data_IF_099909702288
#
_entry.id   IF_099909702288
#
_cell.length_a   1.000
_cell.length_b   1.000
_cell.length_c   1.000
_cell.angle_alpha   90.00
_cell.angle_beta   90.00
_cell.angle_gamma   90.00
#
_symmetry.space_group_name_H-M   'P 1'
#
loop_
_entity.id
_entity.type
_entity.pdbx_description
1 polymer ?
#
# COMPACT_ATOMS: atom_id res chain seq x y z
N UNK A 1 6.78 -15.92 -20.72
CA UNK A 1 7.99 -15.96 -19.93
C UNK A 1 7.73 -15.80 -18.46
N UNK A 2 8.60 -16.24 -17.50
CA UNK A 2 8.84 -16.65 -15.95
C UNK A 2 8.58 -15.55 -15.27
N UNK A 3 7.74 -14.67 -14.87
CA UNK A 3 7.74 -14.24 -14.00
C UNK A 3 7.87 -13.89 -12.03
N UNK A 4 8.81 -13.33 -11.86
CA UNK A 4 8.84 -13.32 -10.10
C UNK A 4 8.41 -12.13 -9.52
N UNK A 5 7.55 -11.96 -8.87
CA UNK A 5 7.08 -11.11 -8.42
C UNK A 5 7.43 -11.08 -6.50
N UNK A 6 8.41 -9.71 -5.87
CA UNK A 6 8.74 -9.68 -4.40
C UNK A 6 8.19 -8.58 -4.17
N UNK A 7 7.45 -8.26 -4.38
CA UNK A 7 6.51 -7.13 -4.01
C UNK A 7 4.69 -7.31 -4.29
N UNK A 8 3.90 -7.34 -3.50
CA UNK A 8 2.50 -6.98 -3.87
C UNK A 8 2.01 -6.58 -4.79
N UNK A 9 2.42 -4.95 -4.56
CA UNK A 9 1.86 -4.08 -5.73
C UNK A 9 2.20 -4.62 -7.13
N UNK A 10 3.89 -4.82 -7.53
CA UNK A 10 4.14 -5.65 -8.77
C UNK A 10 2.67 -6.82 -9.11
N UNK A 11 2.32 -7.63 -8.38
CA UNK A 11 1.86 -9.01 -8.92
C UNK A 11 0.15 -8.39 -8.79
N UNK A 12 -0.20 -7.10 -8.10
CA UNK A 12 -1.46 -6.69 -8.71
C UNK A 12 -1.61 -6.13 -10.16
N UNK A 13 0.38 -5.54 -10.95
CA UNK A 13 -0.03 -4.75 -12.00
C UNK A 13 0.31 -5.36 -12.76
N UNK A 14 0.71 -7.07 -12.70
CA UNK A 14 0.75 -7.71 -13.31
C UNK A 14 -0.64 -8.71 -13.95
N UNK A 15 -1.33 -9.05 -12.87
CA UNK A 15 -2.91 -9.07 -12.70
C UNK A 15 -3.73 -8.25 -13.66
N UNK A 16 -3.23 -7.07 -13.48
CA UNK A 16 -3.97 -6.02 -14.11
C UNK A 16 -3.73 -5.64 -15.26
N UNK A 17 -2.61 -6.20 -15.87
CA UNK A 17 -2.17 -6.26 -17.41
C UNK A 17 -2.56 -7.14 -18.31
N UNK A 18 -3.05 -8.14 -17.18
CA UNK A 18 -3.79 -9.36 -18.14
C UNK A 18 -2.37 -10.67 -18.17
N UNK A 19 -1.04 -10.38 -17.54
CA UNK A 19 -0.22 -11.12 -17.94
C UNK A 19 -0.12 -12.16 -16.53
N UNK A 20 -1.08 -12.37 -15.69
CA UNK A 20 -0.80 -13.32 -14.57
C UNK A 20 -0.71 -14.47 -14.77
N UNK A 21 -0.66 -14.98 -15.88
CA UNK A 21 -0.19 -16.16 -15.92
C UNK A 21 1.24 -16.42 -16.56
N UNK A 22 2.30 -15.60 -16.41
CA UNK A 22 3.77 -15.55 -16.91
C UNK A 22 3.98 -15.64 -15.25
N UNK A 23 3.39 -15.04 -14.11
CA UNK A 23 3.33 -15.19 -12.89
C UNK A 23 3.99 -17.05 -12.36
N UNK A 24 5.30 -17.03 -11.83
CA UNK A 24 5.41 -18.49 -11.44
C UNK A 24 6.01 -18.17 -10.26
N UNK A 25 6.26 -17.82 -9.14
CA UNK A 25 5.66 -17.12 -7.79
C UNK A 25 5.68 -15.43 -7.07
N UNK A 26 5.64 -15.69 -5.98
CA UNK A 26 5.55 -14.24 -5.88
C UNK A 26 5.90 -14.42 -3.93
N UNK A 27 5.45 -13.70 -3.45
CA UNK A 27 5.86 -13.43 -1.60
C UNK A 27 4.70 -13.90 -0.85
N UNK A 28 4.59 -13.93 0.53
CA UNK A 28 4.12 -14.16 1.68
C UNK A 28 2.67 -13.47 1.32
N UNK A 29 3.13 -11.94 1.28
CA UNK A 29 1.85 -11.20 1.31
C UNK A 29 1.51 -10.72 0.06
N UNK A 30 1.41 -11.78 -1.04
CA UNK A 30 0.78 -11.77 -2.06
C UNK A 30 -1.22 -12.13 -2.07
N UNK A 31 -2.03 -11.43 -1.50
CA UNK A 31 -3.47 -12.12 -1.39
C UNK A 31 -4.38 -11.73 -2.10
N UNK A 32 -4.06 -10.17 -3.29
CA UNK A 32 -4.66 -9.93 -4.43
C UNK A 32 -4.07 -9.89 -6.26
N UNK A 33 -4.75 -10.51 -7.41
CA UNK A 33 -5.90 -11.02 -7.28
C UNK A 33 -6.45 -12.52 -5.93
N UNK A 34 -7.65 -13.14 -6.34
CA UNK A 34 -7.52 -14.16 -5.54
C UNK A 34 -6.99 -14.62 -5.99
N UNK A 35 -6.77 -15.19 -7.56
CA UNK A 35 -5.59 -16.16 -8.09
C UNK A 35 -3.82 -16.06 -7.95
N UNK A 36 -3.68 -14.88 -6.83
CA UNK A 36 -2.85 -14.86 -6.75
C UNK A 36 -2.03 -15.74 -5.48
N UNK A 37 -3.31 -16.26 -4.84
CA UNK A 37 -2.69 -17.02 -3.34
C UNK A 37 -2.67 -18.60 -3.65
N UNK A 38 -2.81 -18.90 -4.97
CA UNK A 38 -2.33 -20.29 -5.35
C UNK A 38 -1.00 -20.11 -6.04
N UNK A 39 -0.35 -19.10 -5.93
CA UNK A 39 1.09 -18.92 -6.60
C UNK A 39 2.16 -19.88 -5.44
N UNK A 40 3.36 -20.44 -6.04
CA UNK A 40 4.50 -20.41 -5.03
C UNK A 40 4.77 -19.08 -4.90
N UNK A 41 5.25 -19.64 -3.26
CA UNK A 41 6.01 -18.49 -2.40
C UNK A 41 7.38 -18.83 -2.09
N UNK A 42 8.05 -17.45 -2.53
CA UNK A 42 9.46 -17.51 -2.50
C UNK A 42 9.74 -16.94 -1.48
N UNK A 43 9.19 -16.53 -0.43
CA UNK A 43 9.37 -15.43 0.55
C UNK A 43 8.44 -15.78 1.76
N UNK A 44 8.83 -16.04 3.31
CA UNK A 44 8.06 -16.08 4.20
C UNK A 44 8.33 -15.00 5.29
N UNK A 45 7.25 -14.15 5.96
CA UNK A 45 7.25 -13.32 7.15
C UNK A 45 8.09 -13.86 8.06
N UNK A 46 9.29 -12.72 9.25
CA UNK A 46 9.48 -13.35 10.35
C UNK A 46 8.81 -12.59 11.82
N UNK A 47 7.78 -12.01 11.42
CA UNK A 47 7.13 -11.38 12.07
C UNK A 47 5.88 -12.40 12.56
N UNK A 48 5.29 -12.71 13.77
CA UNK A 48 4.77 -13.27 14.53
C UNK A 48 3.49 -12.79 13.90
N UNK A 49 2.13 -13.57 13.86
CA UNK A 49 0.69 -13.37 12.69
C UNK A 49 0.09 -12.82 13.73
N UNK A 50 0.16 -12.84 15.33
CA UNK A 50 -0.37 -12.33 16.15
C UNK A 50 0.11 -11.00 16.76
N UNK A 51 1.76 -10.58 16.41
CA UNK A 51 2.13 -9.68 17.43
C UNK A 51 1.31 -8.04 16.90
N UNK A 52 1.16 -7.39 18.11
CA UNK A 52 0.99 -6.10 18.58
C UNK A 52 1.62 -5.26 17.47
N UNK A 53 0.68 -4.24 17.60
CA UNK A 53 1.25 -3.14 16.64
C UNK A 53 2.94 -2.66 17.22
N UNK A 54 2.99 -2.49 18.50
CA UNK A 54 4.43 -2.60 19.36
C UNK A 54 5.22 -3.66 18.97
N UNK A 55 5.06 -4.14 18.87
CA UNK A 55 6.03 -5.35 18.85
C UNK A 55 6.73 -6.02 17.48
N UNK A 56 5.54 -5.24 16.59
CA UNK A 56 5.98 -5.52 14.94
C UNK A 56 7.15 -3.85 14.82
N UNK A 57 6.40 -3.14 15.39
CA UNK A 57 7.55 -1.96 14.98
C UNK A 57 8.72 -2.11 15.73
N UNK A 58 8.81 -2.80 17.36
CA UNK A 58 10.20 -3.03 18.03
C UNK A 58 10.66 -3.94 16.87
N UNK A 59 10.48 -5.41 16.40
CA UNK A 59 11.03 -6.34 15.42
C UNK A 59 11.42 -5.54 14.19
N UNK A 60 10.91 -5.10 13.33
CA UNK A 60 10.89 -3.68 12.62
C UNK A 60 12.37 -2.76 12.52
N UNK A 61 12.29 -2.28 13.66
CA UNK A 61 13.35 -1.58 14.05
C UNK A 61 14.69 -2.10 14.71
N UNK A 62 14.47 -3.45 15.13
CA UNK A 62 15.73 -3.74 15.73
C UNK A 62 16.26 -4.84 14.22
N UNK A 63 15.69 -5.40 13.53
CA UNK A 63 15.94 -5.72 11.95
C UNK A 63 16.86 -5.08 11.38
N UNK A 64 15.73 -3.52 11.05
CA UNK A 64 16.38 -2.29 10.41
C UNK A 64 18.13 -2.00 10.79
N UNK A 65 18.27 -1.99 12.22
CA UNK A 65 19.39 -1.78 12.90
C UNK A 65 20.49 -2.25 12.69
N UNK A 66 20.01 -3.80 12.66
CA UNK A 66 21.23 -4.65 11.62
C UNK A 66 21.50 -5.12 10.59
N UNK A 67 20.56 -4.12 9.49
CA UNK A 67 20.92 -4.46 8.34
C UNK A 67 19.81 -5.66 7.81
N UNK A 68 19.04 -6.34 8.97
CA UNK A 68 18.41 -7.49 8.56
C UNK A 68 17.00 -7.33 7.81
N UNK A 69 15.86 -8.72 7.61
CA UNK A 69 15.17 -8.18 6.70
C UNK A 69 14.22 -8.73 7.57
N UNK A 70 12.69 -8.53 7.49
CA UNK A 70 11.51 -8.81 8.32
C UNK A 70 10.74 -10.14 7.91
N UNK A 71 11.64 -10.76 6.77
CA UNK A 71 11.30 -11.51 5.96
C UNK A 71 12.55 -12.66 5.26
N UNK A 72 12.38 -13.72 5.39
CA UNK A 72 12.74 -14.62 4.73
C UNK A 72 13.05 -15.01 3.17
N UNK A 73 13.86 -14.97 2.35
CA UNK A 73 13.59 -15.23 0.95
C UNK A 73 13.98 -16.45 0.73
N UNK A 74 13.55 -17.83 0.01
CA UNK A 74 13.65 -18.72 -0.34
C UNK A 74 14.69 -19.05 -1.58
N UNK A 75 15.61 -18.59 -1.70
CA UNK A 75 16.63 -18.44 -2.45
C UNK A 75 16.35 -20.08 -3.54
N UNK A 76 16.37 -21.49 -2.58
CA UNK A 76 15.75 -22.64 -3.60
C UNK A 76 14.79 -22.55 -4.55
N UNK A 77 13.64 -22.13 -3.67
CA UNK A 77 12.59 -22.12 -4.53
C UNK A 77 13.09 -20.87 -5.87
N UNK A 78 13.63 -19.72 -5.57
CA UNK A 78 14.13 -18.98 -6.44
C UNK A 78 14.40 -19.22 -7.49
N UNK A 79 15.43 -20.09 -7.58
CA UNK A 79 16.37 -20.68 -8.30
C UNK A 79 15.86 -21.85 -8.97
N UNK A 80 14.95 -22.80 -8.46
CA UNK A 80 14.14 -23.78 -9.03
C UNK A 80 12.60 -22.93 -10.07
N UNK A 81 11.96 -21.74 -9.57
CA UNK A 81 11.19 -21.16 -10.67
C UNK A 81 12.15 -20.50 -12.16
N UNK A 82 13.32 -20.40 -12.05
CA UNK A 82 14.43 -19.86 -13.08
C UNK A 82 13.23 -18.85 -13.09
N UNK A 83 13.37 -17.56 -13.04
CA UNK A 83 13.01 -16.32 -13.39
C UNK A 83 13.82 -16.14 -14.58
N UNK A 84 12.88 -15.24 -16.00
CA UNK A 84 13.31 -14.01 -16.67
C UNK A 84 13.20 -13.36 -16.16
N UNK A 85 12.01 -12.23 -15.55
CA UNK A 85 11.81 -11.00 -14.97
C UNK A 85 11.84 -11.35 -13.79
N UNK A 86 12.35 -10.62 -12.76
CA UNK A 86 12.02 -10.46 -11.34
C UNK A 86 11.57 -8.96 -10.93
N UNK A 87 10.56 -8.56 -10.34
CA UNK A 87 9.93 -7.58 -10.13
C UNK A 87 10.04 -7.27 -8.88
N UNK A 88 11.06 -6.12 -8.17
CA UNK A 88 10.90 -5.87 -6.95
C UNK A 88 10.56 -4.42 -6.88
N UNK A 89 11.16 -3.95 -5.75
CA UNK A 89 11.08 -2.55 -5.14
C UNK A 89 12.57 -1.82 -4.41
N UNK A 90 12.33 -0.14 -4.71
CA UNK A 90 13.93 -0.05 -3.35
C UNK A 90 13.26 0.99 -2.39
N UNK A 91 11.69 1.36 -2.45
CA UNK A 91 11.19 2.42 -1.59
C UNK A 91 11.08 2.23 0.14
N UNK A 92 11.29 0.67 0.44
CA UNK A 92 11.05 0.55 1.97
C UNK A 92 12.20 -0.89 2.17
N UNK A 93 13.41 -0.69 2.54
CA UNK A 93 14.57 -1.53 2.86
C UNK A 93 14.09 -2.97 4.07
N UNK A 94 12.77 -2.38 4.30
CA UNK A 94 12.50 -3.54 5.04
C UNK A 94 11.47 -4.44 4.97
N UNK A 95 10.35 -3.65 4.14
CA UNK A 95 9.66 -4.82 2.90
C UNK A 95 9.95 -5.30 1.93
N UNK A 96 11.12 -5.17 1.30
CA UNK A 96 11.29 -4.90 -0.20
C UNK A 96 12.80 -6.11 0.19
N UNK A 97 12.88 -7.17 -0.62
CA UNK A 97 14.17 -7.89 -1.28
C UNK A 97 14.80 -6.95 -1.81
N UNK A 98 15.91 -6.42 -0.96
CA UNK A 98 16.84 -5.90 -1.34
C UNK A 98 17.79 -6.29 -2.48
N UNK A 99 18.52 -6.01 -3.67
CA UNK A 99 19.02 -6.67 -5.15
C UNK A 99 19.92 -7.38 -4.79
N UNK A 100 20.82 -6.60 -3.55
CA UNK A 100 22.28 -7.92 -3.05
C UNK A 100 21.66 -9.22 -2.66
N UNK A 101 20.40 -9.40 -2.24
CA UNK A 101 19.84 -10.86 -1.86
C UNK A 101 19.60 -11.36 -3.03
N UNK A 102 19.07 -10.80 -4.35
CA UNK A 102 19.11 -11.84 -5.37
C UNK A 102 20.13 -12.78 -5.39
N UNK A 103 20.40 -14.11 -5.65
CA UNK A 103 21.33 -14.74 -5.40
C UNK A 103 21.99 -14.42 -6.89
N UNK A 104 23.32 -13.72 -6.60
CA UNK A 104 24.46 -14.18 -8.02
C UNK A 104 24.69 -15.67 -8.26
N UNK A 105 23.53 -16.64 -7.98
CA UNK A 105 23.73 -17.94 -8.29
C UNK A 105 22.24 -18.27 -9.47
N UNK A 106 21.79 -17.39 -9.73
CA UNK A 106 20.81 -17.84 -10.57
C UNK A 106 21.49 -18.26 -12.13
N UNK A 107 21.15 -19.06 -12.69
CA UNK A 107 22.21 -19.59 -13.78
C UNK A 107 21.73 -19.02 -15.05
N UNK A 108 21.23 -18.04 -15.10
CA UNK A 108 21.15 -16.86 -15.92
C UNK A 108 20.69 -15.48 -15.28
N UNK A 109 21.40 -14.33 -16.14
CA UNK A 109 20.51 -13.01 -15.36
C UNK A 109 19.13 -12.86 -15.63
N UNK A 110 17.92 -13.10 -14.83
CA UNK A 110 16.81 -12.34 -14.85
C UNK A 110 17.08 -11.12 -15.64
N UNK A 111 15.82 -10.14 -15.96
CA UNK A 111 15.75 -8.44 -15.96
C UNK A 111 15.09 -8.42 -14.69
N UNK A 112 15.79 -7.74 -14.10
CA UNK A 112 15.23 -7.00 -12.98
C UNK A 112 14.53 -5.57 -13.12
N UNK A 113 13.56 -5.23 -12.87
CA UNK A 113 12.65 -4.47 -12.70
C UNK A 113 12.10 -3.71 -11.36
N UNK A 114 12.50 -2.62 -11.15
CA UNK A 114 12.31 -1.94 -9.46
C UNK A 114 11.28 -0.91 -9.34
N UNK A 115 10.75 -0.85 -8.14
CA UNK A 115 9.40 -0.32 -8.58
C UNK A 115 9.83 0.89 -7.14
N UNK A 116 9.67 1.93 -7.34
CA UNK A 116 10.51 3.06 -6.64
C UNK A 116 9.16 4.97 -6.65
N UNK A 117 8.22 4.00 -6.28
CA UNK A 117 7.13 5.59 -6.43
C UNK A 117 7.08 5.51 -5.50
N UNK A 118 6.68 7.19 -5.05
CA UNK A 118 6.46 7.90 -3.78
C UNK A 118 5.44 8.59 -4.19
N UNK A 119 4.80 9.03 -5.30
CA UNK A 119 3.66 9.59 -6.13
C UNK A 119 2.21 8.70 -6.09
N UNK A 120 1.70 9.16 -6.74
CA UNK A 120 0.58 8.43 -7.72
C UNK A 120 0.92 8.49 -8.73
N UNK A 121 1.89 9.32 -9.53
CA UNK A 121 2.51 9.55 -10.51
C UNK A 121 3.40 8.51 -11.04
N UNK A 122 4.56 8.44 -10.26
CA UNK A 122 5.56 7.16 -9.88
C UNK A 122 4.66 5.72 -9.73
N UNK A 123 3.47 6.00 -9.33
CA UNK A 123 2.75 4.61 -9.45
C UNK A 123 2.68 4.26 -10.66
N UNK A 124 2.26 5.21 -11.73
CA UNK A 124 1.57 4.82 -13.46
C UNK A 124 2.85 4.97 -13.98
N UNK A 125 3.74 5.62 -13.91
CA UNK A 125 5.40 5.28 -14.16
C UNK A 125 5.99 4.08 -14.02
N UNK A 126 5.66 3.41 -12.54
CA UNK A 126 5.59 1.88 -12.12
C UNK A 126 5.23 1.07 -12.88
N UNK A 127 4.00 1.38 -13.43
CA UNK A 127 2.78 0.39 -14.55
C UNK A 127 3.09 0.19 -15.95
N UNK A 128 4.05 1.73 -16.10
CA UNK A 128 4.22 1.75 -17.37
C UNK A 128 5.68 0.31 -17.60
N UNK A 129 6.64 0.72 -16.36
CA UNK A 129 7.51 -0.40 -16.51
C UNK A 129 7.40 -1.44 -16.72
N UNK A 130 6.76 -2.11 -15.28
CA UNK A 130 6.20 -3.21 -15.45
C UNK A 130 5.23 -3.98 -16.93
N UNK A 131 4.74 -2.84 -17.47
CA UNK A 131 4.07 -2.98 -19.21
C UNK A 131 4.88 -3.86 -20.25
N UNK A 132 6.08 -3.06 -19.58
CA UNK A 132 7.28 -2.92 -21.20
C UNK A 132 8.12 -4.23 -20.49
N UNK A 133 8.24 -4.53 -19.52
CA UNK A 133 9.08 -5.67 -19.17
C UNK A 133 8.21 -6.79 -19.36
N UNK A 134 7.12 -6.66 -19.76
CA UNK A 134 6.13 -7.95 -20.07
C UNK A 134 5.66 -7.84 -21.11
N UNK A 135 6.04 -6.68 -22.53
CA UNK A 135 5.73 -6.95 -23.36
C UNK A 135 3.98 -6.54 -23.97
N UNK A 136 3.39 -6.03 -22.50
CA UNK A 136 1.94 -4.94 -22.26
C UNK A 136 1.87 -3.79 -22.20
N UNK A 137 2.81 -2.76 -22.87
CA UNK A 137 2.37 -1.25 -23.41
C UNK A 137 1.61 -0.81 -23.47
N UNK A 138 0.76 -1.58 -24.24
CA UNK A 138 -0.73 -1.19 -25.07
C UNK A 138 -1.35 -1.16 -24.04
N UNK A 139 -1.68 -2.58 -22.70
CA UNK A 139 -2.70 -2.57 -22.09
C UNK A 139 -2.48 -1.29 -20.49
N UNK A 140 -0.85 -1.32 -20.29
CA UNK A 140 -0.41 -0.15 -19.35
C UNK A 140 -0.96 0.91 -19.67
N UNK A 141 -0.71 1.34 -20.79
CA UNK A 141 -1.01 2.87 -21.31
C UNK A 141 -2.55 2.75 -21.18
N UNK A 142 -3.67 2.19 -21.58
CA UNK A 142 -4.75 1.78 -21.09
C UNK A 142 -4.87 2.07 -20.15
N UNK A 143 -4.71 1.35 -19.10
CA UNK A 143 -5.09 1.67 -17.83
C UNK A 143 -4.80 2.23 -16.78
N UNK A 144 -3.35 2.83 -17.30
CA UNK A 144 -2.88 3.95 -16.77
C UNK A 144 -3.85 5.37 -16.84
N UNK A 145 -4.50 5.66 -18.68
CA UNK A 145 -5.32 6.38 -18.91
C UNK A 145 -6.60 6.37 -18.37
N UNK A 146 -6.95 4.85 -17.73
CA UNK A 146 -8.78 4.68 -17.20
C UNK A 146 -8.01 4.80 -15.44
N UNK A 147 -7.02 4.83 -14.62
CA UNK A 147 -6.77 5.14 -13.29
C UNK A 147 -6.74 6.46 -13.25
N UNK A 148 -6.34 7.79 -14.36
CA UNK A 148 -6.25 9.13 -14.30
C UNK A 148 -7.74 9.44 -14.80
N UNK A 149 -8.27 8.99 -15.20
CA UNK A 149 -9.94 9.42 -16.00
C UNK A 149 -10.60 8.91 -14.43
N UNK A 150 -10.29 8.10 -13.69
CA UNK A 150 -11.16 7.68 -12.37
C UNK A 150 -10.91 9.19 -11.37
N UNK A 151 -9.71 9.14 -11.02
CA UNK A 151 -8.94 10.22 -10.53
C UNK A 151 -9.50 11.91 -10.77
N UNK A 152 -9.22 12.08 -12.26
CA UNK A 152 -10.18 13.70 -12.35
C UNK A 152 -11.56 13.31 -12.01
N UNK A 153 -12.13 12.54 -12.48
CA UNK A 153 -13.38 12.28 -12.30
C UNK A 153 -14.48 12.50 -10.61
N UNK A 154 -13.36 11.75 -9.89
CA UNK A 154 -13.53 11.93 -8.59
C UNK A 154 -13.49 13.30 -7.66
N UNK A 155 -12.03 14.35 -8.21
CA UNK A 155 -11.97 15.60 -8.07
C UNK A 155 -12.68 16.35 -8.63
N UNK A 156 -13.04 16.27 -9.79
CA UNK A 156 -13.95 17.55 -10.41
C UNK A 156 -15.30 16.86 -9.60
N UNK A 157 -15.96 15.96 -9.11
CA UNK A 157 -17.17 16.29 -8.44
C UNK A 157 -17.08 16.57 -7.19
N UNK A 158 -15.88 16.91 -6.65
CA UNK A 158 -15.71 17.28 -5.15
C UNK A 158 -15.45 18.83 -4.74
N UNK A 159 -14.57 19.20 -6.27
CA UNK A 159 -13.93 20.22 -6.15
C UNK A 159 -14.39 21.50 -5.91
N UNK A 160 -15.76 21.91 -5.58
CA UNK A 160 -16.97 22.69 -4.97
C UNK A 160 -17.15 22.31 -3.39
N UNK A 161 -16.54 21.31 -3.02
CA UNK A 161 -17.57 21.18 -1.79
C UNK A 161 -16.32 21.08 -0.52
N UNK A 162 -16.59 21.59 0.77
CA UNK A 162 -15.58 21.99 1.68
C UNK A 162 -14.80 21.26 2.20
N UNK A 163 -13.60 21.36 1.94
CA UNK A 163 -12.34 19.96 2.31
C UNK A 163 -12.53 19.62 4.11
N UNK A 164 -12.80 18.51 4.21
CA UNK A 164 -12.55 17.90 5.64
C UNK A 164 -10.81 18.33 5.78
N UNK A 165 -10.72 18.11 7.42
CA UNK A 165 -9.68 18.23 7.47
C UNK A 165 -9.00 16.62 7.94
N UNK A 166 -8.21 15.73 7.64
CA UNK A 166 -7.86 14.08 7.56
C UNK A 166 -6.25 13.94 8.15
N UNK A 167 -6.81 13.36 9.34
CA UNK A 167 -5.23 12.88 9.95
C UNK A 167 -5.49 11.23 9.24
N UNK A 168 -4.23 11.15 8.39
CA UNK A 168 -4.31 9.47 8.18
C UNK A 168 -3.28 8.86 8.60
N UNK A 169 -3.51 7.59 9.49
CA UNK A 169 -2.05 7.03 10.25
C UNK A 169 -1.91 5.43 10.03
N UNK A 170 -0.80 5.72 9.24
CA UNK A 170 -0.41 4.12 8.92
C UNK A 170 0.62 3.42 9.91
N UNK A 171 0.35 3.66 11.18
CA UNK A 171 0.67 2.79 12.49
C UNK A 171 0.15 4.02 13.13
N UNK A 172 -0.09 3.24 14.28
CA UNK A 172 -1.03 3.52 15.60
C UNK A 172 -0.08 3.36 17.06
N UNK A 173 1.06 2.83 16.98
CA UNK A 173 1.88 2.28 18.53
C UNK A 173 3.12 2.06 18.14
N UNK A 174 3.97 2.71 17.87
CA UNK A 174 3.74 4.36 18.22
C UNK A 174 3.43 4.87 16.65
N UNK A 175 2.40 6.12 16.85
CA UNK A 175 1.91 6.59 15.78
C UNK A 175 2.49 7.16 14.49
N UNK A 176 2.02 6.75 13.63
CA UNK A 176 2.92 7.46 12.29
C UNK A 176 1.63 8.21 11.38
N UNK A 177 2.28 8.87 11.03
CA UNK A 177 1.57 10.09 9.59
C UNK A 177 2.10 8.90 8.78
N UNK A 178 0.80 8.99 7.82
CA UNK A 178 1.00 8.78 6.51
C UNK A 178 1.78 9.45 5.56
N UNK A 179 1.99 9.08 4.29
CA UNK A 179 3.38 9.73 3.68
C UNK A 179 3.10 9.41 2.39
N UNK A 180 4.60 9.32 1.37
CA UNK A 180 4.19 8.79 0.13
C UNK A 180 3.53 9.05 -0.80
N UNK A 181 2.54 8.66 -1.59
CA UNK A 181 1.22 9.35 -2.54
C UNK A 181 -0.29 9.43 -1.48
N UNK A 182 -0.21 9.04 -0.21
CA UNK A 182 -1.55 9.16 0.47
C UNK A 182 -1.85 10.38 0.71
N UNK A 183 -1.23 11.49 0.86
CA UNK A 183 -1.88 12.75 1.25
C UNK A 183 -2.23 13.67 -0.46
N UNK A 184 -1.52 12.82 -1.56
CA UNK A 184 -2.27 12.84 -3.17
C UNK A 184 -3.73 12.34 -3.30
N UNK A 185 -3.93 10.87 -2.43
CA UNK A 185 -5.28 10.83 -2.48
C UNK A 185 -5.93 11.14 -1.55
N UNK A 186 -5.97 11.93 -0.35
CA UNK A 186 -6.65 12.31 0.29
C UNK A 186 -7.14 14.02 -0.16
N UNK A 187 -6.24 14.73 -1.19
CA UNK A 187 -6.30 15.48 -1.86
C UNK A 187 -6.89 15.30 -3.21
N UNK A 188 -6.92 14.06 -3.52
CA UNK A 188 -8.56 13.82 -4.55
C UNK A 188 -9.34 13.81 -4.41
N UNK A 189 -9.27 12.74 -3.06
CA UNK A 189 -10.45 12.59 -2.76
C UNK A 189 -11.63 13.75 -2.13
N UNK A 190 -11.09 15.12 -1.89
CA UNK A 190 -11.59 16.10 -1.93
C UNK A 190 -11.07 16.56 -0.40
N UNK A 191 -10.13 15.86 0.14
CA UNK A 191 -10.02 16.20 1.47
C UNK A 191 -8.51 17.06 1.89
N UNK A 192 -7.91 17.32 3.02
CA UNK A 192 -7.13 18.12 3.27
C UNK A 192 -6.30 17.05 4.61
N UNK A 193 -5.36 17.18 4.02
CA UNK A 193 -4.40 15.92 4.64
C UNK A 193 -3.85 17.26 5.84
N UNK A 194 -3.50 16.81 7.24
CA UNK A 194 -3.04 17.54 8.10
C UNK A 194 -1.77 17.21 9.27
N UNK A 195 -1.05 16.46 8.30
CA UNK A 195 -0.26 15.57 9.24
C UNK A 195 0.71 15.21 8.25
N UNK A 196 0.68 14.96 6.34
CA UNK A 196 1.47 13.97 5.78
C UNK A 196 1.76 15.10 4.93
N UNK A 197 2.73 15.34 4.39
CA UNK A 197 3.19 15.81 2.77
C UNK A 197 3.38 14.67 1.99
N UNK A 198 3.00 15.01 0.74
CA UNK A 198 3.03 14.67 -0.61
C UNK A 198 4.27 14.06 -1.34
N UNK A 199 4.50 12.97 -1.57
CA UNK A 199 6.22 12.45 -1.97
C UNK A 199 6.99 12.71 -0.96
N UNK A 200 6.62 12.44 0.19
CA UNK A 200 7.60 12.89 1.30
C UNK A 200 7.39 11.18 2.54
N UNK A 201 8.37 10.44 3.00
CA UNK A 201 8.48 9.26 3.95
C UNK A 201 7.09 9.82 5.17
N UNK A 202 6.37 9.10 5.72
CA UNK A 202 5.42 8.66 6.87
C UNK A 202 6.86 8.79 8.03
N UNK A 203 6.45 9.58 9.15
CA UNK A 203 7.52 9.51 10.60
C UNK A 203 6.78 9.36 11.14
N UNK A 204 7.24 9.46 12.70
CA UNK A 204 6.85 8.70 13.70
C UNK A 204 6.53 9.95 14.16
N UNK A 205 4.89 10.24 14.84
CA UNK A 205 4.27 11.82 15.14
C UNK A 205 4.14 11.46 16.75
N UNK A 206 3.73 12.48 17.03
CA UNK A 206 3.40 12.09 19.22
C UNK A 206 1.94 12.40 18.82
N UNK A 207 0.97 11.89 19.52
CA UNK A 207 -0.48 11.96 19.74
C UNK A 207 -1.24 13.45 19.81
N UNK A 208 0.03 14.41 20.78
CA UNK A 208 -0.29 15.46 20.70
C UNK A 208 -0.15 16.21 19.38
N UNK A 209 0.63 15.85 18.58
CA UNK A 209 0.55 16.55 17.22
C UNK A 209 -0.81 16.29 16.41
N UNK A 210 -1.42 15.05 16.29
CA UNK A 210 -2.90 14.52 15.97
C UNK A 210 -3.72 15.80 16.51
N UNK A 211 -3.85 15.68 18.13
CA UNK A 211 -4.47 16.75 18.43
C UNK A 211 -4.63 17.78 17.99
N UNK A 212 -3.36 18.34 18.14
CA UNK A 212 -3.22 19.64 17.70
C UNK A 212 -3.32 20.46 16.07
N UNK A 213 -3.57 19.00 15.37
CA UNK A 213 -4.25 19.26 13.94
C UNK A 213 -5.12 19.62 13.57
N UNK A 214 -5.96 19.12 15.14
CA UNK A 214 -7.41 19.55 14.79
C UNK A 214 -8.06 18.48 14.11
N UNK A 215 -8.17 17.84 13.35
CA UNK A 215 -8.65 16.27 12.13
C UNK A 215 -10.45 16.66 12.52
N UNK A 216 -11.35 16.87 11.41
CA UNK A 216 -12.29 16.42 11.18
C UNK A 216 -12.53 15.21 10.87
N UNK A 217 -11.59 14.03 10.52
CA UNK A 217 -11.37 12.82 10.36
C UNK A 217 -9.83 12.44 10.46
N UNK A 218 -9.91 10.99 11.44
CA UNK A 218 -8.78 10.44 11.39
C UNK A 218 -9.35 9.03 10.67
N UNK A 219 -8.72 8.39 9.79
CA UNK A 219 -8.50 7.44 9.19
C UNK A 219 -7.15 6.38 9.81
N UNK A 220 -7.87 5.28 10.34
CA UNK A 220 -6.43 4.13 10.57
C UNK A 220 -6.42 3.11 9.47
N UNK A 221 -5.36 3.70 8.75
CA UNK A 221 -4.85 2.48 7.72
C UNK A 221 -3.79 1.87 7.92
N UNK A 222 -3.58 0.99 8.81
CA UNK A 222 -2.16 0.36 9.35
C UNK A 222 -1.19 -0.51 7.76
N UNK A 223 -0.11 -0.35 8.21
CA UNK A 223 0.41 -1.32 6.65
C UNK A 223 0.43 -2.61 6.78
N UNK A 224 -0.12 -3.19 6.15
CA UNK A 224 -0.39 -4.59 6.24
C UNK A 224 -1.73 -5.56 6.97
N UNK A 225 -2.81 -4.49 7.55
CA UNK A 225 -3.96 -4.65 8.30
C UNK A 225 -5.28 -4.64 7.16
N UNK A 226 -5.97 -5.18 7.53
CA UNK A 226 -7.30 -5.11 6.99
C UNK A 226 -7.99 -4.04 7.30
N UNK A 227 -9.58 -3.81 7.30
CA UNK A 227 -10.13 -2.52 8.21
C UNK A 227 -10.43 -3.37 8.99
N UNK A 228 -11.21 -4.57 9.45
CA UNK A 228 -11.11 -5.45 10.53
C UNK A 228 -10.27 -4.98 11.62
N UNK A 229 -9.01 -5.33 11.54
CA UNK A 229 -7.96 -5.69 12.50
C UNK A 229 -8.13 -3.89 12.60
N UNK A 230 -7.40 -3.23 11.38
CA UNK A 230 -7.54 -1.80 11.68
C UNK A 230 -8.68 -1.06 12.49
N UNK A 231 -9.65 -1.25 12.78
CA UNK A 231 -10.80 -0.58 13.29
C UNK A 231 -10.74 -1.16 14.59
N UNK A 232 -10.49 -2.39 14.85
CA UNK A 232 -10.06 -2.29 16.46
C UNK A 232 -8.98 -2.13 16.97
N UNK A 233 -8.44 -2.22 16.37
CA UNK A 233 -7.34 -1.42 17.32
C UNK A 233 -7.06 -0.12 17.24
N UNK A 234 -7.58 0.57 16.37
CA UNK A 234 -8.40 2.33 16.89
C UNK A 234 -9.22 2.11 17.79
N UNK A 235 -10.12 1.08 18.36
CA UNK A 235 -10.80 1.53 19.44
C UNK A 235 -9.75 1.73 21.06
N UNK A 236 -8.85 1.44 20.62
CA UNK A 236 -7.67 1.70 21.85
C UNK A 236 -7.05 3.44 21.83
N UNK A 237 -7.68 4.33 20.88
CA UNK A 237 -7.11 5.58 20.74
C UNK A 237 -7.98 6.34 22.06
N UNK A 238 -9.15 5.80 22.03
CA UNK A 238 -10.46 6.83 22.79
C UNK A 238 -10.71 8.33 22.07
N UNK A 239 -11.13 9.05 22.45
CA UNK A 239 -11.73 9.92 21.68
C UNK A 239 -10.55 11.01 21.14
N UNK A 240 -11.03 11.48 19.71
CA UNK A 240 -9.43 12.54 19.30
C UNK A 240 -10.46 13.85 19.21
N UNK A 241 -10.79 14.38 20.56
CA UNK A 241 -11.48 15.51 20.41
C UNK A 241 -12.59 16.09 19.29
N UNK A 242 -13.35 14.93 19.32
CA UNK A 242 -14.39 14.90 19.01
C UNK A 242 -14.35 14.54 17.01
N UNK A 243 -13.40 14.40 16.65
CA UNK A 243 -12.65 13.42 15.05
C UNK A 243 -13.66 12.35 14.90
N UNK A 244 -13.98 12.37 13.75
CA UNK A 244 -14.42 10.63 13.38
C UNK A 244 -13.87 9.88 12.91
N UNK A 245 -13.65 8.28 13.78
CA UNK A 245 -12.52 7.95 13.60
C UNK A 245 -12.88 6.68 12.62
N UNK A 246 -12.52 6.47 11.93
CA UNK A 246 -12.52 5.33 10.79
C UNK A 246 -11.06 3.75 10.49
N UNK A 247 -11.43 2.73 10.46
CA UNK A 247 -10.04 1.99 10.54
C UNK A 247 -10.94 1.32 8.45
N UNK A 248 -9.95 1.37 7.79
CA UNK A 248 -9.93 0.94 6.42
C UNK A 248 -8.88 -0.10 5.99
N UNK A 249 -8.94 -0.78 5.23
CA UNK A 249 -7.83 -1.80 5.04
C UNK A 249 -6.69 -0.63 4.12
N UNK A 250 -5.16 -1.08 5.11
CA UNK A 250 -4.30 -0.29 4.92
C UNK A 250 -3.53 -1.03 3.32
N UNK A 251 -3.67 -2.64 3.75
CA UNK A 251 -3.02 -3.28 2.57
C UNK A 251 -3.46 -3.22 1.26
N UNK A 252 -4.65 -3.15 1.30
CA UNK A 252 -5.22 -2.90 0.27
C UNK A 252 -5.05 -1.58 -0.86
N UNK A 253 -5.59 -0.72 0.02
CA UNK A 253 -5.62 0.44 -0.65
C UNK A 253 -4.85 1.76 0.07
N UNK A 254 -4.00 1.88 0.62
CA UNK A 254 -2.58 2.57 1.11
C UNK A 254 -1.32 2.24 0.96
N UNK A 255 -1.14 0.91 1.30
CA UNK A 255 0.56 0.77 1.72
C UNK A 255 0.95 0.39 0.06
N UNK A 256 0.06 -0.02 -1.10
CA UNK A 256 0.72 -0.52 -2.43
C UNK A 256 0.82 0.28 -3.11
N UNK A 257 1.91 0.50 -3.72
CA UNK A 257 1.83 1.71 -4.91
C UNK A 257 1.30 1.12 -5.90
N UNK A 258 0.00 0.47 -6.27
CA UNK A 258 -0.60 -0.33 -6.97
C UNK A 258 -1.68 0.10 -7.96
N UNK A 259 -2.66 -0.11 -8.76
CA UNK A 259 -3.85 0.22 -9.21
C UNK A 259 -4.61 0.30 -8.33
N UNK A 260 -5.16 -0.40 -7.31
CA UNK A 260 -5.98 -0.07 -6.15
C UNK A 260 -5.69 1.52 -5.10
N UNK A 261 -4.65 1.82 -5.34
CA UNK A 261 -4.77 3.14 -4.65
C UNK A 261 -5.61 4.34 -5.15
N UNK A 262 -5.99 4.18 -6.56
CA UNK A 262 -7.46 4.83 -7.36
C UNK A 262 -8.72 4.65 -6.75
N UNK A 263 -8.87 3.20 -6.35
CA UNK A 263 -10.34 2.62 -5.37
C UNK A 263 -9.59 3.19 -3.58
N UNK A 264 -8.58 3.46 -3.02
CA UNK A 264 -7.98 4.48 -2.28
C UNK A 264 -8.91 5.93 -1.98
N UNK A 265 -8.78 6.51 -3.06
CA UNK A 265 -9.22 7.53 -3.49
C UNK A 265 -10.89 7.81 -3.26
N UNK A 266 -10.79 6.90 -3.92
CA UNK A 266 -12.91 6.44 -4.52
C UNK A 266 -13.42 6.34 -2.50
N UNK A 267 -12.55 5.54 -1.66
CA UNK A 267 -12.91 4.91 -0.99
C UNK A 267 -13.01 6.25 0.28
N UNK A 268 -11.56 7.17 0.59
CA UNK A 268 -11.68 7.98 0.98
C UNK A 268 -13.12 9.23 0.60
N UNK A 269 -13.10 9.70 -0.44
CA UNK A 269 -13.93 10.30 -0.95
C UNK A 269 -14.97 9.82 -0.42
N UNK A 270 -15.52 8.84 -0.47
CA UNK A 270 -16.69 8.30 0.46
C UNK A 270 -17.29 8.45 1.42
N UNK A 271 -15.86 8.49 2.88
CA UNK A 271 -16.14 8.44 3.79
C UNK A 271 -15.92 10.38 4.06
N UNK A 272 -15.55 10.77 3.36
CA UNK A 272 -15.13 12.77 3.83
C UNK A 272 -16.24 12.91 3.02
N UNK A 273 -17.02 12.59 1.81
CA UNK A 273 -18.27 12.98 1.13
C UNK A 273 -19.53 12.33 1.07
N UNK A 274 -20.43 11.87 2.18
CA UNK A 274 -21.22 10.60 2.35
C UNK A 274 -22.44 11.09 1.40
N UNK A 275 -22.45 10.55 0.38
CA UNK A 275 -23.90 10.47 -0.09
C UNK A 275 -23.32 11.31 -1.74
N UNK A 276 -22.21 11.39 -1.61
CA UNK A 276 -21.86 11.98 -3.09
C UNK A 276 -21.48 11.21 -3.79
N UNK A 277 -20.19 10.17 -2.74
CA UNK A 277 -19.14 9.22 -3.62
C UNK A 277 -19.67 7.88 -2.85
N UNK A 278 -19.72 6.89 -3.78
CA UNK A 278 -19.96 5.78 -3.38
C UNK A 278 -18.35 5.17 -3.29
N UNK A 279 -18.44 4.27 -2.40
CA UNK A 279 -17.12 3.22 -1.86
C UNK A 279 -17.08 2.25 -3.29
N UNK A 280 -15.75 2.05 -3.62
CA UNK A 280 -15.55 0.79 -4.63
C UNK A 280 -16.08 -0.81 -4.30
N UNK A 281 -16.46 -1.27 -5.04
CA UNK A 281 -16.65 -2.50 -4.46
C UNK A 281 -16.13 -3.41 -3.85
N UNK A 282 -16.75 -3.67 -2.78
CA UNK A 282 -15.97 -4.66 -1.54
C UNK A 282 -14.83 -3.93 -0.80
N UNK A 283 -15.11 -2.75 -1.25
CA UNK A 283 -14.53 -1.82 -0.04
C UNK A 283 -14.83 -1.71 1.08
N UNK A 284 -14.05 -1.51 2.58
CA UNK A 284 -14.75 -1.69 3.86
C UNK A 284 -13.89 -0.66 4.63
N UNK A 285 -14.90 0.38 4.72
CA UNK A 285 -14.34 1.54 6.16
C UNK A 285 -15.66 1.25 7.35
N UNK A 286 -14.82 1.17 8.38
CA UNK A 286 -15.03 1.10 9.75
C UNK A 286 -15.38 2.16 10.81
N UNK A 287 -16.54 2.93 11.09
CA UNK A 287 -16.37 3.58 11.77
C UNK A 287 -16.39 3.27 13.10
N UNK A 288 -15.42 3.79 14.24
CA UNK A 288 -15.55 3.61 15.23
C UNK A 288 -15.83 4.26 15.98
N UNK A 289 -16.89 3.65 16.79
CA UNK A 289 -17.87 4.67 18.01
C UNK A 289 -16.74 5.42 18.62
N UNK A 290 -16.78 6.59 19.13
CA UNK A 290 -16.76 7.49 20.21
C UNK A 290 -16.80 6.57 21.48
N UNK A 291 -15.22 6.65 22.21
CA UNK A 291 -15.86 6.00 23.85
C UNK A 291 -16.35 6.92 24.56
N UNK A 292 -17.90 6.44 25.12
CA UNK A 292 -19.00 7.18 25.90
C UNK A 292 -18.19 7.03 27.38
#
# INVERSE_FOLDING_TARGET
MRVVSLVPAATEMVFALGAGDQLVAVTHDDDYPAAARDLPRVTRSLIPPHASAREIDTLVRDAGSRGESTFHLDEAALRDVRPEVILGQTLCAVCAVTLERIPAALAHEPLVVLLDASTIEGMLEDLRRVGAALGREADASALGNDLRRRMRRTAERLAARPRPRVACLEWLDPPFNAGHWVPEQVRLAGGLDVLGTAGERSREIAWDEVRAARPDVVIAMPCGWDAVRAAREAETLGDLDGARLFGVDGAAYFSRPGPRLVDGIELLASILHPGLAAPPAGALAIEVPAAV
#
